data_IF_107082294955
#
_entry.id   IF_107082294955
#
_cell.length_a   1.000
_cell.length_b   1.000
_cell.length_c   1.000
_cell.angle_alpha   90.00
_cell.angle_beta   90.00
_cell.angle_gamma   90.00
#
_symmetry.space_group_name_H-M   'P 1'
#
loop_
_entity.id
_entity.type
_entity.pdbx_description
1 polymer ?
#
# COMPACT_ATOMS: atom_id res chain seq x y z
N UNK A 1 23.03 -2.73 3.70
CA UNK A 1 21.82 -3.15 2.86
C UNK A 1 20.78 -2.48 3.26
N UNK A 2 20.27 -2.30 1.79
CA UNK A 2 18.75 -1.09 1.43
C UNK A 2 17.41 -1.54 1.89
N UNK A 3 16.60 -1.57 2.70
CA UNK A 3 15.08 -1.82 2.57
C UNK A 3 14.12 -0.89 1.80
N UNK A 4 13.64 -1.57 1.14
CA UNK A 4 12.53 -0.70 0.08
C UNK A 4 11.86 -1.57 0.32
N UNK A 5 10.24 -0.57 0.89
CA UNK A 5 8.84 -0.81 0.98
C UNK A 5 8.40 0.39 0.31
N UNK A 6 7.79 -0.60 -0.53
CA UNK A 6 6.59 0.22 -1.59
C UNK A 6 4.96 0.04 -1.07
N UNK A 7 4.46 0.89 -1.17
CA UNK A 7 3.06 1.23 -1.53
C UNK A 7 2.40 0.61 -2.11
N UNK A 8 1.25 0.21 -2.16
CA UNK A 8 0.74 -0.87 -3.12
C UNK A 8 -0.43 0.12 -4.39
N UNK A 9 -1.33 0.91 -4.00
CA UNK A 9 -2.35 1.20 -4.44
C UNK A 9 -1.89 2.84 -5.45
N UNK A 10 -2.01 3.48 -5.91
CA UNK A 10 -0.79 4.19 -7.15
C UNK A 10 0.51 4.14 -7.64
N UNK A 11 1.06 3.61 -6.63
CA UNK A 11 2.66 3.43 -6.77
C UNK A 11 2.57 1.63 -7.42
N UNK A 12 2.46 0.78 -7.37
CA UNK A 12 2.48 -0.09 -8.33
C UNK A 12 1.20 -0.45 -9.36
N UNK A 13 0.60 -0.45 -9.10
CA UNK A 13 -1.00 -0.87 -9.44
C UNK A 13 -1.97 0.38 -9.59
N UNK A 14 -2.52 0.68 -10.61
CA UNK A 14 -3.71 1.24 -10.38
C UNK A 14 -5.16 0.64 -11.03
N UNK A 15 -5.98 -0.43 -9.69
CA UNK A 15 -6.73 -1.59 -9.67
C UNK A 15 -8.04 -0.65 -10.05
N UNK A 16 -8.41 0.53 -10.48
CA UNK A 16 -9.50 0.46 -10.42
C UNK A 16 -10.43 0.47 -9.17
N UNK A 17 -10.14 0.60 -8.29
CA UNK A 17 -10.97 0.68 -6.87
C UNK A 17 -11.54 -0.41 -6.67
N UNK A 18 -10.83 -1.97 -6.54
CA UNK A 18 -11.80 -3.04 -6.39
C UNK A 18 -11.88 -3.26 -4.48
N UNK A 19 -11.11 -2.61 -3.77
CA UNK A 19 -11.16 -2.24 -2.72
C UNK A 19 -13.10 -1.88 -2.36
N UNK A 20 -12.76 -0.63 -2.48
CA UNK A 20 -13.87 0.11 -2.20
C UNK A 20 -15.00 -0.27 -2.41
N UNK A 21 -15.67 -1.15 -3.47
CA UNK A 21 -16.67 -2.11 -3.89
C UNK A 21 -16.95 -3.49 -3.37
N UNK A 22 -15.65 -3.80 -2.67
CA UNK A 22 -15.34 -4.97 -2.04
C UNK A 22 -15.77 -4.46 -0.47
N UNK A 23 -15.52 -3.66 -0.15
CA UNK A 23 -15.94 -3.01 1.30
C UNK A 23 -17.36 -2.36 1.19
N UNK A 24 -17.74 -1.65 0.41
CA UNK A 24 -19.23 -1.39 0.02
C UNK A 24 -20.16 -2.73 0.55
N UNK A 25 -19.34 -3.53 -0.78
CA UNK A 25 -20.39 -5.17 -0.71
C UNK A 25 -20.40 -5.91 0.66
N UNK A 26 -18.89 -5.69 2.06
CA UNK A 26 -18.74 -5.90 3.34
C UNK A 26 -20.07 -5.23 4.50
N UNK A 27 -20.02 -3.97 4.01
CA UNK A 27 -21.14 -3.34 4.90
C UNK A 27 -22.10 -3.51 4.72
N UNK A 28 -22.84 -3.25 3.17
CA UNK A 28 -24.03 -3.23 3.00
C UNK A 28 -24.64 -4.94 3.63
N UNK A 29 -23.69 -5.84 3.88
CA UNK A 29 -24.33 -7.11 4.33
C UNK A 29 -24.24 -7.26 5.75
N UNK A 30 -23.64 -6.45 6.63
CA UNK A 30 -23.61 -6.57 8.18
C UNK A 30 -24.20 -5.25 8.73
N UNK A 31 -24.62 -4.11 7.66
CA UNK A 31 -25.20 -2.95 8.31
C UNK A 31 -26.64 -2.76 7.55
N UNK A 32 -26.99 -2.95 6.07
CA UNK A 32 -28.08 -3.18 5.32
C UNK A 32 -27.56 -1.76 4.58
N UNK A 33 -26.72 -0.69 4.69
CA UNK A 33 -26.22 0.20 3.85
C UNK A 33 -25.62 0.24 2.99
N UNK A 34 -26.32 1.26 2.33
CA UNK A 34 -25.17 1.09 0.93
C UNK A 34 -24.57 2.45 0.16
N UNK A 35 -23.54 2.06 -0.63
CA UNK A 35 -22.90 3.46 -0.87
C UNK A 35 -21.99 4.10 -0.10
N UNK A 36 -21.22 3.26 1.17
CA UNK A 36 -20.46 4.26 2.51
C UNK A 36 -19.21 4.63 1.80
N UNK A 37 -18.93 3.62 1.15
CA UNK A 37 -17.19 4.12 0.85
C UNK A 37 -16.99 5.80 0.19
N UNK A 38 -18.08 5.99 -0.35
CA UNK A 38 -18.10 7.68 -1.38
C UNK A 38 -18.09 8.73 -0.09
N UNK A 39 -18.31 8.35 1.81
CA UNK A 39 -18.07 9.33 2.30
C UNK A 39 -16.88 8.59 3.30
N UNK A 40 -15.79 8.01 2.98
CA UNK A 40 -15.00 7.70 3.49
C UNK A 40 -13.83 7.76 2.59
N UNK A 41 -12.76 8.72 3.48
CA UNK A 41 -11.85 9.21 3.47
C UNK A 41 -10.48 7.79 2.88
N UNK A 42 -10.57 7.07 1.95
CA UNK A 42 -9.59 5.84 1.76
C UNK A 42 -8.29 5.77 1.60
N UNK A 43 -7.90 6.97 0.93
CA UNK A 43 -6.60 7.34 0.52
C UNK A 43 -5.49 7.58 1.67
N UNK A 44 -4.64 6.50 1.68
CA UNK A 44 -3.23 6.56 1.92
C UNK A 44 -3.86 6.09 3.62
N UNK A 45 -4.59 5.23 3.76
CA UNK A 45 -5.31 5.06 5.19
C UNK A 45 -4.97 3.84 5.28
N UNK A 46 -5.42 3.25 6.63
CA UNK A 46 -4.94 1.51 6.62
C UNK A 46 -6.75 0.88 6.42
N UNK A 47 -6.52 -0.21 5.95
CA UNK A 47 -7.76 -1.01 5.58
C UNK A 47 -8.66 -1.10 6.58
N UNK A 48 -7.92 -1.42 8.16
CA UNK A 48 -8.41 -1.82 9.03
C UNK A 48 -9.24 -0.22 9.62
N UNK A 49 -8.90 0.91 9.23
CA UNK A 49 -9.31 2.03 9.53
C UNK A 49 -10.89 2.73 8.61
N UNK A 50 -10.33 1.74 7.46
CA UNK A 50 -11.58 2.22 6.68
C UNK A 50 -12.44 1.57 6.99
N UNK A 51 -12.73 -0.06 7.25
CA UNK A 51 -13.80 -0.67 8.07
C UNK A 51 -14.24 -0.20 9.33
N UNK A 52 -13.62 0.23 10.26
CA UNK A 52 -14.21 0.66 11.18
C UNK A 52 -15.15 2.19 10.85
N UNK A 53 -14.52 3.14 10.16
CA UNK A 53 -15.06 4.66 9.57
C UNK A 53 -16.07 3.97 8.99
N UNK A 54 -16.39 3.30 7.89
CA UNK A 54 -16.82 2.83 6.94
C UNK A 54 -18.15 1.99 8.07
N UNK A 55 -18.04 1.36 8.94
CA UNK A 55 -19.01 1.04 9.71
C UNK A 55 -19.49 2.50 10.71
N UNK A 56 -18.82 3.22 11.35
CA UNK A 56 -19.33 4.31 12.10
C UNK A 56 -20.12 5.08 11.23
N UNK A 57 -19.56 5.31 10.17
CA UNK A 57 -20.75 6.04 8.90
C UNK A 57 -21.95 5.42 8.90
N UNK A 58 -22.00 3.82 8.51
CA UNK A 58 -23.39 3.34 8.08
C UNK A 58 -24.13 3.36 9.69
N UNK A 59 -23.65 3.49 11.15
CA UNK A 59 -24.69 2.91 12.19
C UNK A 59 -24.54 3.48 12.74
N UNK A 60 -23.78 4.95 13.00
CA UNK A 60 -23.28 5.89 14.28
C UNK A 60 -22.76 5.35 15.46
N UNK A 61 -22.21 4.15 14.78
CA UNK A 61 -21.43 3.37 16.51
C UNK A 61 -20.53 3.04 15.75
N UNK A 62 -19.86 2.83 16.91
CA UNK A 62 -17.87 1.82 16.42
C UNK A 62 -18.07 0.46 16.38
N UNK A 63 -17.86 -0.56 15.55
CA UNK A 63 -17.72 -1.69 15.63
C UNK A 63 -17.15 -1.94 16.46
N UNK A 64 -17.22 -3.30 17.58
CA UNK A 64 -16.57 -4.36 18.04
C UNK A 64 -15.72 -5.08 17.36
N UNK A 65 -15.05 -5.82 17.41
CA UNK A 65 -14.05 -6.94 17.62
C UNK A 65 -14.70 -7.95 16.26
N UNK A 66 -15.89 -8.65 16.60
CA UNK A 66 -16.41 -9.40 15.50
C UNK A 66 -17.07 -9.20 14.60
N UNK A 67 -17.64 -7.75 14.50
CA UNK A 67 -18.08 -7.10 13.64
C UNK A 67 -17.00 -6.67 12.58
N UNK A 68 -15.68 -5.52 12.89
CA UNK A 68 -14.42 -6.01 12.29
C UNK A 68 -14.17 -7.49 11.67
N UNK A 69 -14.15 -8.24 12.48
CA UNK A 69 -13.76 -9.75 11.53
C UNK A 69 -14.83 -10.31 10.13
N UNK A 70 -16.30 -10.12 11.26
CA UNK A 70 -17.09 -10.41 10.10
C UNK A 70 -17.11 -9.31 8.31
N UNK A 71 -16.37 -7.85 8.54
CA UNK A 71 -16.63 -7.12 7.42
C UNK A 71 -15.19 -7.79 6.97
N UNK A 72 -13.96 -8.02 7.26
CA UNK A 72 -13.18 -8.46 6.85
C UNK A 72 -13.02 -9.57 6.47
N UNK A 73 -14.00 -10.55 6.67
CA UNK A 73 -14.15 -11.82 5.96
C UNK A 73 -15.10 -11.98 4.68
N UNK A 74 -16.10 -10.90 4.85
CA UNK A 74 -17.08 -10.37 3.66
C UNK A 74 -16.16 -9.85 2.66
N UNK A 75 -15.11 -8.51 3.12
CA UNK A 75 -14.38 -7.64 1.88
C UNK A 75 -13.72 -8.69 1.62
N UNK A 76 -12.58 -10.16 2.17
CA UNK A 76 -11.53 -10.81 1.30
C UNK A 76 -12.71 -11.30 0.51
N UNK A 77 -13.46 -12.40 0.88
CA UNK A 77 -14.44 -13.19 0.03
C UNK A 77 -14.85 -12.12 -1.76
N UNK A 78 -15.38 -11.16 -1.43
CA UNK A 78 -16.04 -10.73 -1.90
C UNK A 78 -15.00 -10.20 -3.18
N UNK A 79 -13.30 -9.24 -2.64
CA UNK A 79 -12.41 -9.00 -3.39
C UNK A 79 -12.11 -9.10 -4.97
N UNK A 80 -11.69 -10.63 -4.57
CA UNK A 80 -11.19 -11.12 -5.92
C UNK A 80 -11.84 -11.06 -7.00
N UNK A 81 -13.39 -10.71 -7.07
CA UNK A 81 -14.42 -10.75 -7.63
C UNK A 81 -14.10 -9.41 -8.36
N UNK A 82 -14.18 -8.04 -7.51
CA UNK A 82 -13.97 -7.04 -8.03
C UNK A 82 -12.49 -6.72 -8.49
N UNK A 83 -11.58 -7.04 -8.29
CA UNK A 83 -10.18 -6.93 -8.84
C UNK A 83 -10.41 -7.98 -10.70
N UNK A 84 -11.10 -9.00 -10.61
CA UNK A 84 -11.29 -9.49 -12.08
C UNK A 84 -12.46 -8.51 -12.77
N UNK A 85 -13.19 -7.98 -11.88
CA UNK A 85 -14.32 -6.66 -12.58
C UNK A 85 -13.17 -5.69 -13.52
N UNK A 86 -12.46 -5.63 -12.51
CA UNK A 86 -11.89 -4.51 -12.97
C UNK A 86 -10.85 -5.01 -13.81
N UNK A 87 -9.82 -6.01 -14.28
CA UNK A 87 -8.77 -6.04 -15.46
C UNK A 87 -10.12 -6.83 -16.25
N UNK A 88 -11.54 -7.12 -16.28
CA UNK A 88 -12.09 -7.21 -17.59
C UNK A 88 -12.51 -6.09 -17.48
N UNK A 89 -12.67 -5.38 -17.23
CA UNK A 89 -13.00 -3.80 -17.75
C UNK A 89 -12.02 -3.07 -18.14
N UNK A 90 -10.80 -2.77 -18.29
CA UNK A 90 -9.63 -2.16 -18.57
C UNK A 90 -9.41 -1.30 -17.54
N UNK A 91 -9.56 -1.37 -16.37
CA UNK A 91 -9.64 -0.44 -15.62
C UNK A 91 -8.76 -0.98 -14.73
N UNK A 92 -7.89 -1.83 -14.60
CA UNK A 92 -6.33 -2.27 -13.86
C UNK A 92 -5.32 -2.16 -14.79
N UNK A 93 -3.88 -1.70 -14.01
CA UNK A 93 -3.07 -1.02 -15.19
C UNK A 93 -1.81 -1.59 -13.78
N UNK A 94 -0.53 -2.13 -14.29
CA UNK A 94 0.73 -1.70 -13.73
C UNK A 94 1.21 -0.46 -14.21
N UNK A 95 1.94 0.35 -13.07
CA UNK A 95 2.54 1.59 -12.99
C UNK A 95 3.85 1.04 -14.13
N UNK A 96 3.93 2.12 -15.04
CA UNK A 96 4.78 1.96 -16.01
C UNK A 96 6.30 1.56 -15.31
N UNK A 97 6.88 0.61 -15.97
CA UNK A 97 8.26 0.45 -15.62
C UNK A 97 8.26 -0.40 -14.32
N UNK A 98 7.28 -0.42 -13.28
CA UNK A 98 7.29 -0.70 -11.76
C UNK A 98 8.25 -2.53 -11.95
N UNK A 99 7.48 -3.15 -13.14
CA UNK A 99 7.99 -4.60 -13.07
C UNK A 99 9.38 -4.81 -13.37
N UNK A 100 9.58 -3.81 -14.38
CA UNK A 100 11.18 -4.12 -14.80
C UNK A 100 12.03 -3.26 -13.32
N UNK A 101 11.74 -2.47 -12.93
CA UNK A 101 12.29 -1.99 -11.64
C UNK A 101 12.23 -3.03 -10.42
N UNK A 102 11.24 -3.87 -10.53
CA UNK A 102 11.36 -4.33 -9.20
C UNK A 102 12.36 -5.33 -9.13
N UNK A 103 12.07 -6.07 -10.77
CA UNK A 103 13.30 -7.18 -11.34
C UNK A 103 14.21 -6.40 -11.14
N UNK A 104 14.87 -5.29 -11.37
CA UNK A 104 16.44 -4.86 -11.18
C UNK A 104 16.79 -4.67 -9.97
N UNK A 105 16.02 -4.54 -8.90
CA UNK A 105 16.04 -4.20 -7.30
C UNK A 105 16.21 -5.84 -6.72
N UNK A 106 15.30 -6.83 -7.34
CA UNK A 106 15.44 -7.94 -6.69
C UNK A 106 16.43 -8.98 -6.98
N UNK A 107 17.23 -8.32 -8.22
CA UNK A 107 18.80 -9.08 -8.27
C UNK A 107 19.49 -8.57 -7.65
N UNK A 108 19.68 -7.84 -6.73
CA UNK A 108 20.90 -6.97 -6.20
C UNK A 108 21.14 -7.73 -5.26
N UNK A 109 22.61 -7.88 -3.94
CA UNK A 109 22.49 -8.46 -3.12
C UNK A 109 22.45 -7.54 -1.92
N UNK A 110 22.64 -6.28 -2.23
CA UNK A 110 22.37 -5.59 -1.49
C UNK A 110 20.88 -4.78 -0.68
N UNK A 111 20.32 -5.01 -1.90
CA UNK A 111 18.66 -4.92 -1.66
C UNK A 111 17.62 -5.38 -1.26
N UNK A 112 16.51 -5.37 -0.23
CA UNK A 112 15.96 -5.98 0.20
C UNK A 112 14.57 -5.43 -0.78
N UNK A 113 13.39 -6.13 -1.32
CA UNK A 113 12.12 -4.93 -1.89
C UNK A 113 11.02 -5.38 -0.49
N UNK A 114 10.63 -5.03 -0.27
CA UNK A 114 9.44 -5.19 0.67
C UNK A 114 8.02 -4.33 0.59
N UNK A 115 6.58 -4.74 0.89
CA UNK A 115 5.67 -4.10 1.17
C UNK A 115 5.29 -3.10 2.32
N UNK A 116 4.88 -1.99 2.22
CA UNK A 116 4.22 -1.26 3.02
C UNK A 116 2.84 -0.26 2.92
N UNK A 117 2.29 -0.92 2.90
CA UNK A 117 1.07 -0.91 2.38
C UNK A 117 -0.37 -0.72 3.33
N UNK A 118 -1.12 0.19 3.38
CA UNK A 118 -2.58 0.29 4.21
C UNK A 118 -3.19 -0.94 3.87
N UNK A 119 -2.99 -1.83 2.85
CA UNK A 119 -4.00 -2.65 2.57
C UNK A 119 -3.77 -3.86 3.79
N UNK A 120 -4.73 -5.05 3.84
CA UNK A 120 -4.21 -6.24 4.45
C UNK A 120 -3.36 -6.89 3.77
N UNK A 121 -2.62 -7.90 4.73
CA UNK A 121 -1.87 -8.79 3.51
C UNK A 121 -2.24 -9.63 2.59
N UNK A 122 -3.35 -10.63 2.82
CA UNK A 122 -4.21 -11.43 1.74
C UNK A 122 -4.70 -9.96 0.87
N UNK A 123 -5.78 -8.88 1.96
CA UNK A 123 -6.19 -8.35 0.41
C UNK A 123 -5.16 -7.52 -0.79
N UNK A 124 -3.75 -7.19 -0.13
CA UNK A 124 -2.42 -6.52 -1.14
C UNK A 124 -1.89 -8.07 -2.22
N UNK A 125 -1.96 -9.03 -1.54
CA UNK A 125 -1.98 -10.08 -2.22
C UNK A 125 -2.97 -10.60 -3.70
N UNK A 126 -4.09 -10.53 -3.05
CA UNK A 126 -5.26 -10.32 -4.08
C UNK A 126 -5.41 -9.45 -5.10
N UNK A 127 -4.83 -8.33 -4.95
CA UNK A 127 -4.93 -7.05 -5.60
C UNK A 127 -3.53 -7.35 -6.50
N UNK A 128 -2.67 -7.87 -6.37
CA UNK A 128 -1.63 -8.12 -7.34
C UNK A 128 -1.43 -8.90 -8.09
N UNK A 129 -2.52 -9.93 -7.81
CA UNK A 129 -2.96 -11.42 -8.61
C UNK A 129 -2.39 -11.14 -9.62
N UNK A 130 -3.14 -10.14 -10.72
CA UNK A 130 -3.28 -10.29 -11.89
C UNK A 130 -1.63 -9.93 -12.57
N UNK A 131 -1.16 -9.03 -12.07
CA UNK A 131 0.03 -8.31 -12.33
C UNK A 131 1.34 -9.26 -12.29
N UNK A 132 1.13 -10.10 -11.17
CA UNK A 132 2.00 -11.12 -10.87
C UNK A 132 3.51 -10.75 -9.97
N UNK A 133 2.94 -9.81 -9.58
CA UNK A 133 4.15 -8.64 -9.01
C UNK A 133 4.50 -9.47 -7.36
N UNK A 134 3.55 -9.96 -6.88
CA UNK A 134 3.57 -10.27 -5.55
C UNK A 134 5.28 -11.38 -5.21
N UNK A 135 5.41 -11.66 -6.67
CA UNK A 135 6.83 -12.52 -6.16
C UNK A 135 7.89 -12.22 -5.71
N UNK A 136 7.87 -10.15 -5.83
CA UNK A 136 8.90 -9.69 -5.38
C UNK A 136 8.73 -9.02 -4.05
N UNK A 137 8.10 -9.92 -3.20
CA UNK A 137 7.80 -8.79 -2.23
C UNK A 137 7.82 -10.26 -0.98
N UNK A 138 8.48 -10.90 -0.69
CA UNK A 138 9.08 -11.89 0.62
C UNK A 138 8.49 -11.44 2.17
N UNK A 139 8.11 -9.91 2.23
CA UNK A 139 7.79 -9.73 3.32
C UNK A 139 7.01 -8.16 3.37
N UNK A 140 6.35 -7.65 4.32
CA UNK A 140 5.76 -6.38 4.42
C UNK A 140 5.35 -6.00 5.99
N UNK A 141 4.74 -4.58 6.03
CA UNK A 141 4.19 -3.88 6.74
C UNK A 141 2.76 -3.87 6.31
N UNK A 142 1.83 -4.45 6.66
CA UNK A 142 0.50 -4.37 6.34
C UNK A 142 -0.80 -3.66 7.57
N UNK A 143 -1.95 -3.32 7.04
CA UNK A 143 -2.65 -2.43 7.44
C UNK A 143 -3.16 -3.25 8.38
N UNK A 144 -3.45 -4.49 9.12
CA UNK A 144 -3.68 -5.10 10.02
C UNK A 144 -2.92 -4.93 11.20
N UNK A 145 -1.17 -4.68 10.95
CA UNK A 145 0.06 -4.58 11.97
C UNK A 145 -0.34 -3.33 12.64
N UNK A 146 -1.26 -2.03 12.11
CA UNK A 146 -1.67 -0.82 12.97
C UNK A 146 -2.46 -0.28 12.32
N UNK A 147 -2.81 1.10 12.77
CA UNK A 147 -3.98 1.50 12.51
C UNK A 147 -2.55 3.07 12.40
N UNK A 148 -1.69 3.25 13.18
CA UNK A 148 -0.71 4.05 12.65
C UNK A 148 0.16 3.52 11.35
N UNK A 149 0.16 4.46 10.14
CA UNK A 149 1.02 3.65 9.28
C UNK A 149 2.55 4.25 9.44
N UNK A 150 3.19 4.73 10.56
CA UNK A 150 4.25 5.05 10.85
C UNK A 150 4.92 3.76 11.87
N UNK A 151 4.01 3.42 12.48
CA UNK A 151 4.32 1.80 13.19
C UNK A 151 4.25 0.74 11.96
N UNK A 152 3.03 0.53 11.23
CA UNK A 152 3.40 -0.16 10.22
C UNK A 152 4.07 -0.38 9.23
N UNK A 153 4.79 0.59 8.72
CA UNK A 153 5.91 0.55 7.86
C UNK A 153 7.07 0.35 9.23
N UNK A 154 7.30 0.65 10.45
CA UNK A 154 8.44 -0.07 11.21
C UNK A 154 7.91 -1.76 11.60
N UNK A 155 7.33 -2.03 11.38
CA UNK A 155 6.91 -3.65 11.98
C UNK A 155 7.48 -4.07 10.57
N UNK A 156 6.87 -4.05 8.86
CA UNK A 156 7.27 -4.15 8.03
C UNK A 156 9.06 -4.28 7.88
N UNK A 157 9.64 -3.13 8.12
CA UNK A 157 11.22 -2.82 8.39
C UNK A 157 11.59 -3.81 9.83
N UNK A 158 10.96 -3.98 10.88
CA UNK A 158 11.65 -5.43 11.49
C UNK A 158 11.84 -6.54 10.91
N UNK A 159 10.39 -6.39 9.95
CA UNK A 159 10.41 -8.42 9.22
C UNK A 159 11.66 -8.45 7.98
N UNK A 160 11.76 -7.61 7.48
CA UNK A 160 13.07 -7.45 6.65
C UNK A 160 14.05 -7.17 7.12
N UNK A 161 15.08 -6.86 8.25
CA UNK A 161 15.95 -6.93 8.90
C UNK A 161 15.71 -8.04 9.64
N UNK A 162 14.96 -8.79 9.98
CA UNK A 162 14.99 -9.91 10.39
C UNK A 162 15.28 -11.53 9.04
N UNK A 163 14.79 -10.81 8.21
CA UNK A 163 14.90 -12.01 7.00
C UNK A 163 16.21 -11.70 6.25
N UNK A 164 16.83 -10.42 6.65
CA UNK A 164 18.21 -10.49 6.23
C UNK A 164 19.74 -10.44 6.94
N UNK A 165 18.86 -10.82 8.20
CA UNK A 165 19.74 -11.38 9.29
C UNK A 165 20.72 -10.19 9.63
N UNK A 166 20.03 -8.85 9.87
CA UNK A 166 20.52 -7.22 9.99
C UNK A 166 20.22 -6.58 11.21
N UNK A 167 20.74 -5.93 12.24
CA UNK A 167 20.05 -4.98 12.82
C UNK A 167 19.74 -3.89 12.37
N UNK A 168 18.41 -3.52 12.79
CA UNK A 168 17.79 -1.86 12.42
C UNK A 168 18.75 -0.96 12.01
N UNK A 169 19.50 -1.27 13.19
CA UNK A 169 20.63 0.26 12.66
C UNK A 169 21.55 0.27 11.38
N UNK A 170 21.48 -1.15 11.18
CA UNK A 170 22.42 -1.18 9.87
C UNK A 170 21.68 -0.90 8.55
N UNK A 171 20.36 -1.37 8.73
CA UNK A 171 19.32 -0.65 7.15
C UNK A 171 19.47 0.76 6.81
N UNK A 172 19.53 1.05 5.53
CA UNK A 172 19.19 2.20 5.27
C UNK A 172 17.71 1.62 4.71
N UNK A 173 16.56 2.58 4.84
CA UNK A 173 15.07 2.25 4.34
C UNK A 173 14.30 3.36 3.91
N UNK A 174 14.17 2.85 2.38
CA UNK A 174 13.50 3.76 1.79
C UNK A 174 12.28 3.37 1.67
N UNK A 175 11.35 4.49 1.71
CA UNK A 175 9.43 4.31 1.15
C UNK A 175 9.37 5.14 0.35
N UNK A 176 8.40 4.31 -0.57
CA UNK A 176 7.82 4.11 -2.25
C UNK A 176 6.76 3.87 -1.91
N UNK A 177 6.02 5.54 -2.41
CA UNK A 177 4.43 5.95 -2.23
C UNK A 177 3.89 6.76 -3.00
N UNK A 178 2.67 7.06 -3.20
CA UNK A 178 2.23 8.33 -4.10
C UNK A 178 1.11 9.19 -3.44
N UNK A 179 0.98 9.38 -2.06
CA UNK A 179 0.76 10.54 -1.12
C UNK A 179 1.39 10.71 -0.38
N UNK A 180 0.95 11.77 -0.15
CA UNK A 180 1.39 12.25 1.07
C UNK A 180 1.81 11.88 2.72
N UNK A 181 0.99 10.89 3.44
CA UNK A 181 0.96 10.36 3.65
C UNK A 181 1.77 8.64 4.03
N UNK A 182 2.39 8.70 3.25
CA UNK A 182 4.00 7.87 3.24
C UNK A 182 4.99 8.75 3.51
N UNK A 183 5.20 9.85 2.99
CA UNK A 183 6.16 10.96 3.28
C UNK A 183 5.94 10.98 5.10
N UNK A 184 5.12 11.32 5.16
CA UNK A 184 4.22 11.80 6.78
C UNK A 184 5.57 10.51 7.66
N UNK A 185 4.55 9.53 7.53
CA UNK A 185 4.93 7.92 7.82
C UNK A 185 6.67 7.55 7.98
N UNK A 186 6.84 7.59 6.65
CA UNK A 186 8.66 7.62 6.54
C UNK A 186 9.23 8.61 7.60
N UNK A 187 8.95 9.47 7.64
CA UNK A 187 9.10 10.70 8.67
C UNK A 187 9.61 10.88 9.87
N UNK A 188 8.67 10.10 10.25
CA UNK A 188 8.39 9.84 11.51
C UNK A 188 9.07 8.51 12.08
N UNK A 189 9.64 7.13 11.32
CA UNK A 189 10.96 6.82 11.22
C UNK A 189 12.09 7.43 11.18
N UNK A 190 12.18 7.88 10.28
CA UNK A 190 13.81 8.82 10.15
C UNK A 190 14.09 7.72 8.58
N UNK A 191 13.13 7.25 8.24
CA UNK A 191 13.51 6.86 6.22
C UNK A 191 12.99 7.32 5.28
N UNK A 192 13.95 7.49 4.28
CA UNK A 192 13.94 8.01 3.20
C UNK A 192 12.38 8.19 2.28
N UNK A 193 11.89 8.86 1.89
CA UNK A 193 11.06 8.84 0.86
C UNK A 193 10.51 9.45 -0.45
N UNK A 194 10.40 8.50 -1.63
CA UNK A 194 9.87 9.12 -2.71
C UNK A 194 8.58 8.99 -3.13
N UNK A 195 8.15 9.50 -4.74
CA UNK A 195 6.68 9.77 -4.54
C UNK A 195 6.52 9.09 -5.89
N UNK A 196 6.04 8.58 -6.29
CA UNK A 196 5.04 7.98 -7.83
C UNK A 196 4.12 8.98 -8.24
N UNK A 197 4.08 9.90 -9.09
CA UNK A 197 3.16 11.55 -8.87
C UNK A 197 2.31 11.06 -9.84
N UNK A 198 2.11 10.32 -10.47
CA UNK A 198 1.12 9.43 -11.46
C UNK A 198 0.04 8.54 -10.13
N UNK A 199 0.37 8.41 -9.20
CA UNK A 199 -0.67 7.75 -8.45
C UNK A 199 -1.51 8.80 -7.71
N UNK A 200 -2.39 8.29 -6.44
CA UNK A 200 -3.85 8.67 -6.06
C UNK A 200 -3.30 10.02 -5.62
N UNK A 201 -2.36 10.73 -4.84
CA UNK A 201 -2.12 12.03 -3.59
C UNK A 201 -2.38 13.03 -4.50
N UNK A 202 -2.73 13.72 -3.24
CA UNK A 202 -3.01 15.13 -3.35
C UNK A 202 -1.50 16.16 -4.06
N UNK A 203 -1.04 16.37 -5.31
CA UNK A 203 0.21 16.97 -5.59
C UNK A 203 0.22 18.62 -4.71
N UNK A 204 -0.88 19.13 -4.27
CA UNK A 204 -0.07 20.03 -3.43
C UNK A 204 -0.15 19.74 -1.72
N UNK A 205 -0.35 18.72 -1.16
CA UNK A 205 -0.32 17.81 0.33
C UNK A 205 1.00 16.96 -0.09
N UNK A 206 1.54 16.73 -0.97
CA UNK A 206 2.65 16.06 -1.63
C UNK A 206 3.48 16.92 -1.70
N UNK A 207 3.67 18.33 -2.28
CA UNK A 207 4.82 19.08 -2.46
C UNK A 207 4.91 20.14 -0.91
N UNK A 208 4.15 20.28 -0.62
CA UNK A 208 3.81 20.71 1.03
C UNK A 208 4.69 19.76 2.21
N UNK A 209 4.49 18.15 1.95
CA UNK A 209 5.27 17.32 2.72
C UNK A 209 6.41 17.55 2.25
N UNK A 210 7.57 17.82 1.47
CA UNK A 210 8.58 18.04 0.83
C UNK A 210 9.31 16.15 0.29
N UNK A 211 8.70 15.32 0.02
CA UNK A 211 9.59 13.83 -0.37
C UNK A 211 11.61 14.38 -0.29
N UNK A 212 11.86 13.60 -0.71
CA UNK A 212 12.80 13.71 -0.87
C UNK A 212 13.05 13.50 -2.44
N UNK A 213 12.44 12.80 -3.34
CA UNK A 213 12.64 12.53 -4.86
C UNK A 213 10.85 12.42 -5.36
N UNK A 214 10.85 12.97 -6.21
CA UNK A 214 9.73 12.53 -7.57
C UNK A 214 9.79 12.15 -8.47
N UNK A 215 9.24 11.13 -8.80
CA UNK A 215 9.10 10.55 -10.47
C UNK A 215 7.87 10.40 -10.76
N UNK A 216 7.33 10.65 -12.15
CA UNK A 216 6.02 10.41 -12.65
C UNK A 216 5.43 8.74 -12.30
N UNK A 217 6.43 7.81 -13.10
CA UNK A 217 6.64 5.98 -12.66
C UNK A 217 8.36 5.60 -12.43
N UNK A 218 8.06 4.45 -13.04
CA UNK A 218 9.53 4.27 -12.61
C UNK A 218 10.16 3.88 -14.10
N UNK A 219 9.75 4.86 -14.96
CA UNK A 219 10.21 4.71 -16.99
C UNK A 219 11.86 5.24 -16.71
N UNK A 220 12.39 6.34 -15.84
CA UNK A 220 13.58 6.94 -15.80
C UNK A 220 13.97 5.90 -14.84
N UNK A 221 14.65 4.31 -14.92
CA UNK A 221 14.94 3.81 -13.80
C UNK A 221 16.33 4.17 -12.89
N UNK A 222 16.78 5.24 -14.14
CA UNK A 222 18.70 5.49 -13.96
C UNK A 222 18.34 6.86 -12.67
N UNK A 223 17.00 7.61 -13.05
CA UNK A 223 17.22 8.50 -11.96
C UNK A 223 17.15 7.88 -10.33
N UNK A 224 16.18 6.66 -10.42
CA UNK A 224 15.88 6.03 -9.04
C UNK A 224 16.81 5.16 -8.75
N UNK A 225 17.81 5.10 -9.76
CA UNK A 225 19.08 4.32 -9.03
C UNK A 225 19.92 4.98 -8.49
N UNK A 226 20.08 6.42 -8.91
CA UNK A 226 20.75 7.58 -8.30
C UNK A 226 20.26 7.87 -6.71
N UNK A 227 19.19 8.13 -6.82
CA UNK A 227 18.53 8.64 -5.84
C UNK A 227 18.81 7.70 -4.75
N UNK A 228 18.39 5.84 -5.15
CA UNK A 228 18.89 4.98 -4.06
C UNK A 228 20.50 4.92 -3.70
N UNK A 229 21.60 5.36 -4.30
CA UNK A 229 22.85 5.47 -3.92
C UNK A 229 23.47 4.09 -4.72
N UNK A 230 22.68 3.27 -5.58
CA UNK A 230 22.77 2.41 -6.33
C UNK A 230 23.72 2.26 -7.66
N UNK A 231 23.91 3.31 -8.25
CA UNK A 231 24.51 3.14 -9.20
C UNK A 231 26.54 3.37 -8.72
#
# INVERSE_FOLDING_TARGET
MKLILFDLDGTLIKAGHPGSRALNYAILHVTGQEEICSRVDINGTTDKMNFTEAYRIATGNMPDEDQIREITDRYLARLPHEVEYSVKNGQYEVVKGAEEFLKLLSSRKDVLVGLGTGNIERGAFIKLGPSGLGRYFPYGGYGEDSHDRARMLKTGVTRGCYLADISPASAEVYIIGDTHKDILAARANGYHCAIVSDGFGNSEKIQQAKPDFIQPDYTNTKAWLEWLGLV
#
